data_IF_443477734966
#
_entry.id   IF_443477734966
#
_cell.length_a   1.000
_cell.length_b   1.000
_cell.length_c   1.000
_cell.angle_alpha   90.00
_cell.angle_beta   90.00
_cell.angle_gamma   90.00
#
_symmetry.space_group_name_H-M   'P 1'
#
loop_
_entity.id
_entity.type
_entity.pdbx_description
1 polymer ?
#
# COMPACT_ATOMS: atom_id res chain seq x y z
N UNK A 1 41.87 -17.05 78.87
CA UNK A 1 41.48 -15.69 79.12
C UNK A 1 41.13 -15.33 77.64
N UNK A 2 40.11 -15.48 76.98
CA UNK A 2 39.27 -14.11 76.22
C UNK A 2 40.14 -13.73 75.09
N UNK A 3 39.64 -13.43 74.26
CA UNK A 3 37.91 -12.90 73.16
C UNK A 3 38.01 -13.52 71.68
N UNK A 4 37.48 -14.26 71.61
CA UNK A 4 36.38 -14.03 69.78
C UNK A 4 37.23 -12.88 68.81
N UNK A 5 36.22 -13.09 67.34
CA UNK A 5 35.57 -12.73 66.32
C UNK A 5 36.65 -13.16 65.23
N UNK A 6 36.11 -13.04 63.75
CA UNK A 6 34.83 -12.77 63.44
C UNK A 6 34.44 -13.36 62.35
N UNK A 7 32.98 -13.90 61.73
CA UNK A 7 32.37 -14.42 60.64
C UNK A 7 32.60 -13.94 59.23
N UNK A 8 32.64 -14.64 58.50
CA UNK A 8 31.90 -14.50 57.11
C UNK A 8 31.76 -15.54 56.33
N UNK A 9 30.59 -16.75 56.23
CA UNK A 9 30.10 -17.41 55.39
C UNK A 9 29.54 -16.74 54.13
N UNK A 10 30.65 -17.31 53.25
CA UNK A 10 30.01 -16.82 52.14
C UNK A 10 28.75 -17.34 51.28
N UNK A 11 27.98 -17.03 51.97
CA UNK A 11 26.15 -17.74 51.35
C UNK A 11 26.36 -17.28 49.28
N UNK A 12 26.63 -18.32 49.01
CA UNK A 12 25.98 -18.40 47.53
C UNK A 12 24.63 -18.34 46.86
N UNK A 13 24.40 -17.03 46.71
CA UNK A 13 22.75 -16.97 46.37
C UNK A 13 22.68 -17.59 45.39
N UNK A 14 21.93 -18.70 44.61
CA UNK A 14 21.75 -19.31 43.58
C UNK A 14 20.56 -18.72 43.04
N UNK A 15 20.54 -17.31 41.84
CA UNK A 15 18.89 -17.15 41.43
C UNK A 15 18.71 -18.03 40.65
N UNK A 16 17.55 -18.54 40.44
CA UNK A 16 16.99 -19.80 39.17
C UNK A 16 15.94 -18.62 38.82
N UNK A 17 17.19 -17.93 37.85
CA UNK A 17 15.68 -17.34 37.04
C UNK A 17 15.14 -18.40 36.33
N UNK A 18 13.09 -18.39 36.32
CA UNK A 18 12.74 -19.15 35.57
C UNK A 18 12.60 -18.34 34.47
N UNK A 19 13.26 -18.71 33.18
CA UNK A 19 12.72 -17.96 31.78
C UNK A 19 10.83 -18.74 31.95
N UNK A 20 9.99 -17.16 32.34
CA UNK A 20 8.68 -17.68 31.49
C UNK A 20 9.44 -17.15 30.03
N UNK A 21 9.03 -18.26 29.28
CA UNK A 21 8.63 -17.90 27.86
C UNK A 21 7.48 -17.08 27.55
N UNK A 22 7.38 -15.88 27.23
CA UNK A 22 6.76 -15.11 26.75
C UNK A 22 6.74 -15.92 25.10
N UNK A 23 5.58 -16.89 24.73
CA UNK A 23 5.04 -17.10 23.25
C UNK A 23 5.19 -15.90 22.92
N UNK A 24 6.16 -15.51 21.73
CA UNK A 24 5.57 -13.78 21.15
C UNK A 24 4.60 -14.71 20.01
N UNK A 25 3.52 -14.16 20.37
CA UNK A 25 2.32 -13.93 19.75
C UNK A 25 2.85 -13.40 18.03
N UNK A 26 3.41 -13.89 16.94
CA UNK A 26 3.83 -13.32 15.71
C UNK A 26 2.24 -12.36 15.44
N UNK A 27 2.08 -11.04 15.60
CA UNK A 27 1.33 -10.09 15.20
C UNK A 27 1.50 -9.98 14.09
N UNK A 28 0.73 -11.14 13.07
CA UNK A 28 1.03 -10.84 11.53
C UNK A 28 0.38 -10.08 11.31
N UNK A 29 1.28 -9.12 11.63
CA UNK A 29 0.83 -7.29 10.31
C UNK A 29 1.52 -7.55 8.97
N UNK A 30 0.56 -7.43 8.26
CA UNK A 30 0.70 -7.11 7.11
C UNK A 30 1.44 -5.92 6.27
N UNK A 31 2.58 -6.46 5.85
CA UNK A 31 3.47 -5.21 5.03
C UNK A 31 2.17 -4.37 3.95
N UNK A 32 2.29 -3.70 4.45
CA UNK A 32 2.13 -2.31 2.98
C UNK A 32 3.29 -2.18 2.24
N UNK A 33 3.68 -2.02 1.00
CA UNK A 33 4.46 -1.29 0.12
C UNK A 33 4.07 -0.23 0.30
N UNK A 34 4.80 0.79 0.37
CA UNK A 34 4.98 2.47 -0.41
C UNK A 34 5.71 2.60 -1.61
N UNK A 35 5.20 3.23 -2.89
CA UNK A 35 6.08 3.66 -3.67
C UNK A 35 5.28 5.06 -4.95
N UNK A 36 6.02 5.73 -5.04
CA UNK A 36 5.36 6.37 -6.56
C UNK A 36 4.99 6.04 -7.66
N UNK A 37 3.67 6.49 -8.06
CA UNK A 37 3.20 6.24 -9.29
C UNK A 37 2.97 7.59 -10.56
N UNK A 38 3.17 7.31 -11.65
CA UNK A 38 2.91 8.73 -12.47
C UNK A 38 2.30 8.36 -13.66
N UNK A 39 2.43 9.09 -14.62
CA UNK A 39 2.23 8.92 -16.19
C UNK A 39 3.05 7.46 -16.68
N UNK A 40 3.95 7.73 -16.69
CA UNK A 40 5.10 5.98 -17.46
C UNK A 40 3.87 5.00 -17.02
N UNK A 41 3.75 4.83 -15.72
CA UNK A 41 2.91 3.67 -15.08
C UNK A 41 3.58 2.69 -14.38
N UNK A 42 3.26 2.05 -13.45
CA UNK A 42 3.26 0.93 -12.40
C UNK A 42 2.95 0.00 -12.26
N UNK A 43 3.64 -1.23 -12.01
CA UNK A 43 3.22 -2.82 -12.10
C UNK A 43 3.61 -2.73 -10.42
N UNK A 44 2.03 -3.09 -9.88
CA UNK A 44 2.18 -2.93 -8.93
C UNK A 44 2.58 -4.55 -7.78
N UNK A 45 2.56 -5.87 -8.73
CA UNK A 45 3.02 -7.27 -8.56
C UNK A 45 4.47 -6.86 -7.90
N UNK A 46 5.17 -6.42 -8.96
CA UNK A 46 6.81 -6.39 -8.73
C UNK A 46 7.26 -5.38 -8.34
N UNK A 47 6.20 -4.27 -7.88
CA UNK A 47 6.75 -2.62 -7.09
C UNK A 47 7.46 -1.97 -8.03
N UNK A 48 7.29 -1.62 -9.60
CA UNK A 48 8.33 -1.08 -10.17
C UNK A 48 7.52 -0.18 -10.72
N UNK A 49 8.11 1.15 -10.95
CA UNK A 49 7.76 2.49 -12.07
C UNK A 49 8.40 2.05 -13.40
N UNK A 50 7.32 2.35 -14.34
CA UNK A 50 8.38 2.58 -15.89
C UNK A 50 8.48 4.04 -15.86
N UNK A 51 9.40 4.11 -17.03
CA UNK A 51 10.22 5.84 -17.74
C UNK A 51 9.76 4.94 -19.14
N UNK A 52 10.58 6.69 -19.74
CA UNK A 52 10.74 6.81 -21.38
C UNK A 52 11.87 6.07 -21.71
N UNK A 53 12.33 5.15 -20.70
CA UNK A 53 13.70 4.05 -21.66
C UNK A 53 13.16 2.57 -21.16
N UNK A 54 12.32 2.52 -20.16
CA UNK A 54 11.56 1.41 -19.70
C UNK A 54 11.09 0.27 -21.34
N UNK A 55 11.61 -0.74 -21.22
CA UNK A 55 11.85 -1.99 -22.60
C UNK A 55 10.20 -2.65 -22.58
N UNK A 56 9.75 -2.37 -21.38
CA UNK A 56 8.41 -3.49 -21.17
C UNK A 56 6.74 -2.34 -20.59
N UNK A 57 6.87 -1.18 -21.19
CA UNK A 57 5.80 -0.66 -20.44
C UNK A 57 4.29 -0.91 -20.97
N UNK A 58 4.21 -2.18 -21.38
CA UNK A 58 3.16 -3.39 -21.23
C UNK A 58 2.43 -3.44 -20.36
N UNK A 59 3.79 -3.85 -19.72
CA UNK A 59 3.27 -4.50 -18.44
C UNK A 59 2.82 -3.36 -16.80
N UNK A 60 3.14 -2.20 -17.27
CA UNK A 60 1.89 -1.33 -16.44
C UNK A 60 0.93 -1.73 -16.28
N UNK A 61 0.00 -2.31 -15.13
CA UNK A 61 -1.14 -2.03 -14.10
C UNK A 61 -1.91 -0.98 -14.56
N UNK A 62 -1.33 0.17 -14.96
CA UNK A 62 -2.46 1.50 -14.93
C UNK A 62 -0.87 2.87 -14.77
N UNK A 63 -1.76 4.07 -15.21
CA UNK A 63 -1.18 5.16 -14.90
C UNK A 63 -1.69 6.13 -14.39
N UNK A 64 -0.99 7.52 -13.90
CA UNK A 64 -1.88 8.78 -13.33
C UNK A 64 -2.30 9.58 -14.72
N UNK A 65 -3.24 10.29 -14.54
CA UNK A 65 -3.92 11.11 -15.89
C UNK A 65 -3.69 12.12 -14.98
N UNK A 66 -4.05 13.61 -15.72
CA UNK A 66 -4.61 14.66 -15.42
C UNK A 66 -6.07 15.04 -16.16
N UNK A 67 -6.52 14.34 -17.13
CA UNK A 67 -7.68 14.40 -17.47
C UNK A 67 -8.66 13.10 -16.95
N UNK A 68 -9.86 13.32 -17.41
CA UNK A 68 -11.33 12.41 -17.05
C UNK A 68 -10.57 10.96 -18.20
N UNK A 69 -10.49 9.59 -17.46
CA UNK A 69 -10.01 8.65 -18.02
C UNK A 69 -11.64 7.95 -19.32
N UNK A 70 -12.44 9.00 -19.21
CA UNK A 70 -13.44 8.59 -20.56
C UNK A 70 -13.74 9.49 -21.13
N UNK A 71 -13.46 10.65 -21.21
CA UNK A 71 -14.35 12.05 -21.50
C UNK A 71 -13.96 11.90 -23.01
N UNK A 72 -15.15 11.81 -23.75
CA UNK A 72 -14.50 12.05 -25.54
C UNK A 72 -14.37 13.78 -25.51
N UNK A 73 -14.61 14.85 -24.91
CA UNK A 73 -14.03 16.14 -24.46
C UNK A 73 -13.01 16.10 -23.64
N UNK A 74 -11.64 16.13 -24.08
CA UNK A 74 -10.66 16.43 -22.98
C UNK A 74 -11.28 17.43 -22.49
N UNK A 75 -11.64 17.76 -20.86
CA UNK A 75 -11.52 18.87 -20.31
C UNK A 75 -10.57 18.09 -19.32
N UNK A 76 -9.25 18.47 -19.69
CA UNK A 76 -8.24 18.57 -19.35
C UNK A 76 -8.56 19.59 -17.94
N UNK A 77 -9.04 19.12 -17.08
CA UNK A 77 -9.18 19.73 -15.41
C UNK A 77 -7.86 19.74 -15.24
N UNK A 78 -6.74 20.94 -15.14
CA UNK A 78 -5.15 20.23 -14.80
C UNK A 78 -5.10 20.37 -12.91
N UNK A 79 -6.26 20.62 -12.47
CA UNK A 79 -5.97 20.30 -11.04
C UNK A 79 -5.84 18.97 -10.63
N UNK A 80 -6.84 18.00 -11.08
CA UNK A 80 -7.06 17.03 -10.64
C UNK A 80 -5.97 15.83 -11.47
N UNK A 81 -5.94 14.81 -10.66
CA UNK A 81 -4.88 13.17 -10.88
C UNK A 81 -6.11 11.98 -11.18
N UNK A 82 -6.33 11.66 -11.85
CA UNK A 82 -6.87 9.88 -11.84
C UNK A 82 -6.10 8.97 -12.08
N UNK A 83 -6.05 7.54 -11.62
CA UNK A 83 -5.94 6.50 -11.88
C UNK A 83 -6.52 5.96 -12.83
N UNK A 84 -5.59 5.49 -14.30
CA UNK A 84 -6.34 5.01 -14.94
C UNK A 84 -5.37 3.60 -15.07
N UNK A 85 -6.67 2.47 -15.11
CA UNK A 85 -6.12 1.29 -15.36
C UNK A 85 -5.50 1.07 -16.79
N UNK A 86 -4.61 -0.30 -16.89
CA UNK A 86 -4.21 -0.47 -18.13
C UNK A 86 -5.72 -1.03 -18.89
N UNK A 87 -6.59 -1.69 -18.47
CA UNK A 87 -7.76 -2.33 -18.97
C UNK A 87 -8.74 -1.00 -18.98
N UNK A 88 -9.30 -1.75 -20.30
CA UNK A 88 -10.66 -1.09 -20.49
C UNK A 88 -11.74 -1.64 -20.54
N UNK A 89 -12.84 -1.13 -19.86
CA UNK A 89 -12.98 -0.08 -19.16
C UNK A 89 -12.12 0.03 -17.62
N UNK A 90 -12.25 1.93 -17.48
CA UNK A 90 -11.32 1.61 -16.54
C UNK A 90 -11.60 0.78 -15.18
N UNK A 91 -11.35 -0.19 -14.08
CA UNK A 91 -11.87 -1.04 -13.62
C UNK A 91 -11.06 -0.51 -12.25
N UNK A 92 -10.74 0.81 -10.93
CA UNK A 92 -10.78 1.35 -10.05
C UNK A 92 -12.26 1.66 -9.75
N UNK A 93 -11.94 1.58 -8.14
CA UNK A 93 -13.03 1.86 -7.19
C UNK A 93 -12.73 3.06 -6.31
N UNK A 94 -13.28 4.23 -5.90
CA UNK A 94 -12.91 4.35 -4.69
C UNK A 94 -13.61 4.40 -3.67
N UNK A 95 -13.11 4.17 -2.85
CA UNK A 95 -13.19 3.13 -1.12
C UNK A 95 -13.95 3.93 -0.43
N UNK A 96 -13.02 5.63 -0.35
CA UNK A 96 -13.28 6.34 0.27
C UNK A 96 -12.69 6.22 1.70
N UNK A 97 -12.30 7.15 2.82
CA UNK A 97 -11.81 7.21 3.62
C UNK A 97 -11.92 6.37 4.74
N UNK A 98 -11.44 5.49 4.29
CA UNK A 98 -10.82 4.09 4.73
C UNK A 98 -9.72 3.47 4.97
N UNK A 99 -9.26 2.75 6.40
CA UNK A 99 -7.99 1.83 6.41
C UNK A 99 -8.11 1.05 5.43
N UNK A 100 -6.79 0.59 5.14
CA UNK A 100 -6.78 -0.75 3.82
C UNK A 100 -7.29 -1.77 4.35
N UNK A 101 -6.63 -1.84 5.64
CA UNK A 101 -6.90 -3.25 6.49
C UNK A 101 -8.53 -3.79 6.01
N UNK A 102 -9.54 -2.86 6.23
CA UNK A 102 -10.89 -2.58 6.17
C UNK A 102 -11.45 -3.42 4.81
N UNK A 103 -10.48 -3.50 4.13
CA UNK A 103 -10.82 -4.09 2.74
C UNK A 103 -9.97 -5.08 1.98
N UNK A 104 -10.73 -6.07 2.46
CA UNK A 104 -10.52 -7.73 2.37
C UNK A 104 -11.08 -8.31 0.91
N UNK A 105 -11.57 -7.70 0.68
CA UNK A 105 -12.23 -8.36 -1.36
C UNK A 105 -12.56 -6.84 -2.11
N UNK A 106 -12.12 -7.25 -3.23
CA UNK A 106 -12.01 -6.69 -4.74
C UNK A 106 -14.03 -6.44 -4.76
N UNK A 107 -13.83 -5.35 -5.16
CA UNK A 107 -15.40 -4.71 -5.52
C UNK A 107 -16.05 -5.33 -6.81
N UNK A 108 -17.28 -5.67 -6.31
CA UNK A 108 -18.13 -6.63 -7.60
C UNK A 108 -18.40 -5.76 -8.58
N UNK A 109 -18.27 -3.96 -8.12
CA UNK A 109 -18.38 -2.90 -9.28
C UNK A 109 -17.70 -2.09 -9.44
N UNK A 110 -17.21 -1.10 -9.94
CA UNK A 110 -16.02 -0.15 -10.50
C UNK A 110 -16.92 1.31 -10.87
N UNK A 111 -16.16 1.87 -10.44
CA UNK A 111 -16.46 3.41 -10.76
C UNK A 111 -16.51 3.57 -12.71
N UNK A 112 -17.45 3.71 -12.96
CA UNK A 112 -17.72 3.76 -14.33
C UNK A 112 -18.05 5.04 -14.95
N UNK A 113 -17.58 5.53 -16.25
CA UNK A 113 -18.03 7.01 -16.66
C UNK A 113 -19.41 6.97 -16.70
N UNK A 114 -19.56 8.36 -16.79
CA UNK A 114 -18.83 9.95 -16.67
C UNK A 114 -18.70 9.86 -15.50
N UNK A 115 -18.50 9.08 -14.29
CA UNK A 115 -18.48 9.03 -12.81
C UNK A 115 -17.42 8.99 -12.08
N UNK A 116 -15.89 8.84 -12.82
CA UNK A 116 -14.71 8.08 -12.26
C UNK A 116 -14.29 9.58 -11.50
N UNK A 117 -14.06 9.36 -9.91
CA UNK A 117 -13.77 10.46 -8.76
C UNK A 117 -12.11 10.33 -9.52
N UNK A 118 -11.67 11.44 -9.09
CA UNK A 118 -10.17 12.07 -9.15
C UNK A 118 -9.96 11.32 -7.90
N UNK A 119 -8.15 11.11 -7.87
CA UNK A 119 -7.52 10.77 -6.61
C UNK A 119 -7.94 11.81 -5.45
N UNK A 120 -7.76 11.05 -4.37
CA UNK A 120 -7.62 11.97 -3.30
C UNK A 120 -6.75 11.76 -2.02
N UNK A 121 -6.00 12.61 -1.66
CA UNK A 121 -5.20 12.15 -0.18
C UNK A 121 -6.06 11.62 0.98
N UNK A 122 -5.57 10.74 1.46
CA UNK A 122 -5.96 9.47 2.53
C UNK A 122 -7.54 9.44 2.07
N UNK A 123 -8.03 8.67 0.77
CA UNK A 123 -8.85 7.60 0.11
C UNK A 123 -8.04 6.58 -0.04
N UNK A 124 -8.53 5.58 0.08
CA UNK A 124 -8.54 4.27 -0.05
C UNK A 124 -9.19 3.94 -1.35
N UNK A 125 -8.34 3.01 -2.27
CA UNK A 125 -8.88 2.92 -3.64
C UNK A 125 -8.50 1.43 -4.10
N UNK A 126 -9.11 0.73 -5.01
CA UNK A 126 -9.16 -0.50 -5.41
C UNK A 126 -8.82 -0.61 -6.53
N UNK A 127 -7.67 -1.62 -7.38
CA UNK A 127 -7.54 -1.60 -9.30
C UNK A 127 -7.63 -2.79 -9.38
N UNK A 128 -7.92 -3.09 -10.61
CA UNK A 128 -7.58 -4.88 -11.48
C UNK A 128 -6.46 -4.28 -12.07
N UNK A 129 -5.20 -5.07 -11.84
CA UNK A 129 -4.31 -5.14 -12.75
C UNK A 129 -3.82 -6.27 -13.28
N UNK A 130 -3.33 -6.24 -14.47
CA UNK A 130 -3.23 -7.08 -15.31
C UNK A 130 -2.67 -8.64 -14.91
N UNK A 131 -2.49 -8.92 -13.49
CA UNK A 131 -2.11 -10.00 -13.42
C UNK A 131 -2.75 -10.37 -11.65
N UNK A 132 -3.86 -9.44 -11.41
CA UNK A 132 -4.12 -9.76 -9.87
C UNK A 132 -5.05 -8.18 -9.76
N UNK A 133 -5.28 -7.77 -8.09
CA UNK A 133 -5.75 -6.36 -8.22
C UNK A 133 -4.79 -5.94 -6.90
N UNK A 134 -5.12 -4.98 -6.75
CA UNK A 134 -4.35 -3.84 -5.70
C UNK A 134 -5.29 -3.02 -5.14
N UNK A 135 -5.24 -3.16 -3.81
CA UNK A 135 -5.74 -1.70 -2.77
C UNK A 135 -4.68 -0.84 -2.55
N UNK A 136 -4.80 0.42 -3.02
CA UNK A 136 -4.12 1.55 -2.52
C UNK A 136 -4.57 2.94 -1.74
N UNK A 137 -3.57 3.27 -0.68
CA UNK A 137 -4.05 4.84 0.06
C UNK A 137 -3.28 6.06 -0.66
N UNK A 138 -3.81 6.68 -1.40
CA UNK A 138 -3.49 7.98 -2.01
C UNK A 138 -2.51 8.71 -0.56
N UNK A 139 -1.17 9.01 -0.48
CA UNK A 139 -0.29 9.55 0.49
C UNK A 139 -0.46 11.17 0.39
N UNK A 140 0.08 11.53 -1.08
CA UNK A 140 0.23 12.50 -1.28
C UNK A 140 0.53 13.28 -2.52
N UNK A 141 0.54 14.21 -3.35
CA UNK A 141 0.76 14.39 -4.32
C UNK A 141 1.84 15.05 -4.48
N UNK A 142 3.21 14.85 -5.05
CA UNK A 142 4.83 14.98 -5.47
C UNK A 142 4.24 16.20 -6.17
N UNK A 143 5.29 17.59 -6.22
CA UNK A 143 5.14 18.96 -7.20
C UNK A 143 5.69 18.46 -8.32
N UNK A 144 6.51 17.28 -8.91
CA UNK A 144 7.14 16.81 -10.26
C UNK A 144 6.02 16.81 -11.36
N UNK A 145 6.41 17.17 -12.23
CA UNK A 145 5.74 17.80 -13.41
C UNK A 145 4.89 16.41 -13.95
N UNK A 146 4.65 15.49 -13.30
CA UNK A 146 4.19 14.23 -14.09
C UNK A 146 3.29 12.89 -13.55
N UNK A 147 2.34 14.32 -13.18
CA UNK A 147 1.16 13.84 -12.13
C UNK A 147 1.69 12.60 -11.36
N UNK A 148 2.30 12.48 -10.34
CA UNK A 148 3.29 11.50 -9.72
C UNK A 148 1.97 11.47 -8.33
N UNK A 149 1.96 10.37 -8.18
CA UNK A 149 1.23 10.57 -6.61
C UNK A 149 1.79 9.23 -5.60
N UNK A 150 1.73 9.72 -4.52
CA UNK A 150 2.75 9.00 -3.64
C UNK A 150 1.31 7.79 -3.34
N UNK A 151 1.57 6.26 -2.70
CA UNK A 151 0.82 5.57 -2.51
C UNK A 151 1.47 4.98 -1.49
N UNK A 152 0.48 4.07 -0.41
CA UNK A 152 0.66 3.54 0.22
C UNK A 152 -0.20 1.89 -0.24
N UNK A 153 0.13 0.48 -0.65
CA UNK A 153 -0.93 -0.16 -1.18
C UNK A 153 -0.23 -1.81 -0.86
N UNK A 154 -1.41 -2.71 -1.60
CA UNK A 154 -1.29 -4.37 -0.95
C UNK A 154 -1.52 -5.02 -2.28
N UNK A 155 -0.55 -5.69 -3.02
CA UNK A 155 -1.29 -6.39 -4.05
C UNK A 155 -1.46 -7.78 -4.17
N UNK A 156 -2.63 -8.55 -4.12
CA UNK A 156 -3.50 -9.93 -4.52
C UNK A 156 -3.14 -10.50 -5.67
N UNK A 157 -3.01 -11.23 -5.89
CA UNK A 157 -3.20 -12.18 -7.19
C UNK A 157 -4.52 -12.53 -7.43
N UNK A 158 -5.16 -12.45 -6.19
CA UNK A 158 -6.98 -12.79 -6.18
C UNK A 158 -8.04 -11.38 -5.83
N UNK A 159 -8.87 -11.72 -6.42
CA UNK A 159 -9.73 -10.65 -5.77
C UNK A 159 -10.16 -10.80 -4.01
N UNK A 160 -9.30 -11.81 -3.88
CA UNK A 160 -9.36 -11.41 -1.56
C UNK A 160 -8.07 -11.05 -1.53
N UNK A 161 -8.26 -10.09 -0.19
CA UNK A 161 -6.95 -9.41 0.36
C UNK A 161 -6.99 -9.91 2.00
N UNK A 162 -5.89 -11.22 1.94
CA UNK A 162 -6.08 -12.21 2.82
C UNK A 162 -4.70 -11.52 3.53
N UNK A 163 -5.03 -10.17 4.24
CA UNK A 163 -3.96 -9.44 5.25
C UNK A 163 -3.86 -10.50 6.49
#
# INVERSE_FOLDING_TARGET
MKLNYLYFTKALLVVAFLLVGCSNSDDDTVAYNTATVDHWGFDFSEGIGFNVNSTNPQNSDGETISWHPKSSTKNQNTISIWWRTKNSPNETKDMGTVPLETITQAPTTWDGSPNIPPLKIGNSYVAKCLDGYVKFEVLSFPTSDDWAVEVKYYFSTSATFND
#
